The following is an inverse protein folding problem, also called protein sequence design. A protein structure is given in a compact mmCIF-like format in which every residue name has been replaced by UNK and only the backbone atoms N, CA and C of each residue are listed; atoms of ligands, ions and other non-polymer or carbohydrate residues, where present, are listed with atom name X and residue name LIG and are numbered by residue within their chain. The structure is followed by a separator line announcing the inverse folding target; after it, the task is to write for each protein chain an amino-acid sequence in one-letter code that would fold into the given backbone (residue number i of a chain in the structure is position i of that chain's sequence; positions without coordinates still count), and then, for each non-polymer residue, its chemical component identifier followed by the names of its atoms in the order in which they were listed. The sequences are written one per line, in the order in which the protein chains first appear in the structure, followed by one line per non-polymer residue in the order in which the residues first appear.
data_IF_060305239030
#
_entry.id   IF_060305239030
#
_cell.length_a   1.000
_cell.length_b   1.000
_cell.length_c   1.000
_cell.angle_alpha   90.00
_cell.angle_beta   90.00
_cell.angle_gamma   90.00
#
_symmetry.space_group_name_H-M   'P 1'
#
loop_
_entity.id
_entity.type
_entity.pdbx_description
1 polymer ?
#
# COMPACT_ATOMS: atom_id res chain seq x y z
N UNK A 1 -1.77 7.77 -11.33
CA UNK A 1 -1.37 8.34 -10.29
C UNK A 1 0.03 8.45 -10.48
N UNK A 2 0.87 7.44 -10.15
CA UNK A 2 2.25 7.72 -10.10
C UNK A 2 3.04 7.63 -11.46
N UNK A 3 2.08 7.17 -12.32
CA UNK A 3 2.74 7.83 -13.91
C UNK A 3 3.19 9.19 -14.08
N UNK A 4 2.26 9.64 -13.25
CA UNK A 4 2.75 11.28 -13.65
C UNK A 4 3.68 11.75 -12.85
N UNK A 5 4.01 11.53 -11.80
CA UNK A 5 4.43 11.75 -10.52
C UNK A 5 3.43 12.63 -9.37
N UNK A 6 2.04 12.73 -9.72
CA UNK A 6 1.31 13.71 -8.99
C UNK A 6 0.56 13.17 -7.81
N UNK A 7 1.22 12.31 -6.93
CA UNK A 7 0.90 11.06 -5.76
C UNK A 7 1.35 12.03 -4.71
N UNK A 8 0.24 11.85 -3.52
CA UNK A 8 1.04 12.27 -2.45
C UNK A 8 2.21 11.86 -1.97
N UNK A 9 2.44 12.58 -0.98
CA UNK A 9 3.66 12.44 -0.38
C UNK A 9 4.11 12.70 1.15
N UNK A 10 4.60 11.13 2.02
CA UNK A 10 4.52 11.20 3.36
C UNK A 10 6.64 11.51 3.35
N UNK A 11 6.82 12.23 4.15
CA UNK A 11 8.35 12.78 4.24
C UNK A 11 8.93 13.31 3.24
N UNK A 12 8.51 13.48 2.17
CA UNK A 12 9.47 13.11 0.90
C UNK A 12 9.84 11.62 0.32
N UNK A 13 9.70 10.90 1.04
CA UNK A 13 10.02 9.71 0.81
C UNK A 13 9.06 8.25 0.62
N UNK A 14 8.04 8.85 0.38
CA UNK A 14 7.02 7.41 0.28
C UNK A 14 5.79 8.23 -0.46
N UNK A 15 5.12 7.26 -1.07
CA UNK A 15 3.77 7.80 -1.59
C UNK A 15 2.42 6.47 -1.43
N UNK A 16 1.84 6.93 -0.45
CA UNK A 16 1.26 5.82 0.32
C UNK A 16 -0.03 6.05 -0.61
N UNK A 17 -0.62 6.91 -0.90
CA UNK A 17 -1.89 7.59 -1.59
C UNK A 17 -2.14 6.34 -3.34
N UNK A 18 -1.03 6.20 -3.62
CA UNK A 18 -1.17 5.51 -5.07
C UNK A 18 -1.34 3.74 -5.08
N UNK A 19 -1.36 3.07 -3.39
CA UNK A 19 -1.55 2.32 -3.47
C UNK A 19 -2.75 2.23 -2.51
N UNK A 20 -2.99 3.00 -1.59
CA UNK A 20 -3.97 2.97 -0.65
C UNK A 20 -5.39 3.70 -1.18
N UNK A 21 -5.55 4.11 -2.26
CA UNK A 21 -6.48 5.15 -2.57
C UNK A 21 -7.53 4.12 -3.26
N UNK A 22 -6.65 3.11 -4.56
CA UNK A 22 -6.69 2.58 -5.57
C UNK A 22 -7.46 1.14 -4.90
N UNK A 23 -6.87 0.40 -4.07
CA UNK A 23 -7.48 -0.41 -3.40
C UNK A 23 -8.80 -0.57 -2.72
N UNK A 24 -8.65 0.80 -1.91
CA UNK A 24 -9.53 1.04 -1.00
C UNK A 24 -10.81 1.38 -1.83
N UNK A 25 -11.08 2.19 -3.11
CA UNK A 25 -12.03 2.04 -3.87
C UNK A 25 -12.51 0.58 -4.56
N UNK A 26 -11.88 0.34 -4.73
CA UNK A 26 -11.93 -1.50 -5.17
C UNK A 26 -12.75 -2.32 -4.12
N UNK A 27 -12.38 -2.30 -3.09
CA UNK A 27 -12.81 -3.06 -2.11
C UNK A 27 -14.03 -2.42 -1.65
N UNK A 28 -14.38 -1.23 -1.38
CA UNK A 28 -15.36 -0.53 -0.89
C UNK A 28 -16.11 -0.70 -1.89
N UNK A 29 -16.37 -1.01 -2.77
CA UNK A 29 -17.39 -1.18 -4.61
C UNK A 29 -17.75 -2.43 -4.41
N UNK A 30 -16.52 -3.50 -3.77
CA UNK A 30 -16.98 -4.67 -3.89
C UNK A 30 -17.68 -5.13 -2.61
N UNK A 31 -17.77 -4.78 -1.23
CA UNK A 31 -18.43 -4.69 0.28
C UNK A 31 -19.42 -3.74 -0.08
N UNK A 32 -19.53 -3.08 -0.88
CA UNK A 32 -21.12 -1.81 -1.12
C UNK A 32 -21.05 -0.98 0.31
N UNK A 33 -19.53 -0.23 0.24
CA UNK A 33 -19.34 0.19 1.56
C UNK A 33 -20.11 1.97 1.39
N UNK A 34 -20.25 2.43 2.19
CA UNK A 34 -20.77 3.85 2.25
C UNK A 34 -19.55 4.71 1.81
N UNK A 35 -19.36 5.99 1.87
CA UNK A 35 -18.59 7.12 1.50
C UNK A 35 -18.23 7.47 3.25
N UNK A 36 -18.42 7.04 4.36
CA UNK A 36 -17.60 7.08 5.68
C UNK A 36 -16.93 5.76 5.69
N UNK A 37 -17.79 5.01 5.56
CA UNK A 37 -16.37 3.89 5.53
C UNK A 37 -15.47 3.52 5.06
N UNK A 38 -15.42 4.43 3.50
CA UNK A 38 -14.37 3.99 2.79
C UNK A 38 -12.95 5.05 3.71
N UNK A 39 -13.90 6.49 3.64
CA UNK A 39 -13.19 7.45 4.08
C UNK A 39 -12.76 7.06 5.26
N UNK A 40 -13.30 6.34 6.36
CA UNK A 40 -12.19 5.53 7.66
C UNK A 40 -11.65 4.81 7.48
N UNK A 41 -11.77 3.77 6.58
CA UNK A 41 -10.91 2.59 6.46
C UNK A 41 -9.33 3.08 5.40
N UNK A 42 -9.76 4.23 4.64
CA UNK A 42 -7.91 5.22 3.86
C UNK A 42 -7.94 5.60 5.20
N UNK A 43 -7.97 6.47 5.86
CA UNK A 43 -7.57 6.84 7.25
C UNK A 43 -6.71 6.14 8.02
N UNK A 44 -7.54 4.91 8.72
CA UNK A 44 -6.57 3.78 8.73
C UNK A 44 -5.32 3.33 8.11
N UNK A 45 -5.83 2.72 6.62
CA UNK A 45 -4.43 2.72 6.19
C UNK A 45 -3.06 3.36 6.14
N UNK A 46 -3.79 4.85 6.24
CA UNK A 46 -2.10 5.86 5.92
C UNK A 46 -1.62 6.04 7.73
N UNK A 47 -2.49 5.60 8.56
CA UNK A 47 -2.09 5.99 9.95
C UNK A 47 -1.00 4.88 10.24
N UNK A 48 -1.52 3.76 9.72
CA UNK A 48 -0.80 2.32 9.69
C UNK A 48 0.67 2.13 8.73
N UNK A 49 0.31 2.81 7.61
CA UNK A 49 1.26 2.78 6.89
C UNK A 49 2.44 4.09 6.80
N UNK A 50 2.06 5.01 7.29
CA UNK A 50 2.81 6.07 7.68
C UNK A 50 3.89 6.40 9.20
N UNK A 51 3.07 5.35 10.00
CA UNK A 51 3.53 5.25 11.24
C UNK A 51 4.93 3.59 11.14
N UNK A 52 4.48 2.77 11.03
CA UNK A 52 5.62 1.97 10.55
C UNK A 52 6.96 2.37 9.43
N UNK A 53 6.58 3.42 8.43
CA UNK A 53 7.43 3.98 7.70
C UNK A 53 8.06 5.03 8.36
N UNK A 54 7.61 5.68 9.57
CA UNK A 54 8.51 6.72 10.25
C UNK A 54 9.30 6.20 10.72
N UNK A 55 9.67 4.82 11.39
CA UNK A 55 10.96 4.09 12.05
C UNK A 55 11.75 3.35 10.96
N UNK A 56 11.24 3.53 9.90
CA UNK A 56 11.99 2.27 9.20
C UNK A 56 12.76 2.74 7.43
N UNK A 57 11.40 4.02 6.95
CA UNK A 57 12.38 4.46 5.90
C UNK A 57 13.68 5.13 5.43
N UNK A 58 14.78 5.31 6.47
CA UNK A 58 16.06 5.84 5.83
C UNK A 58 16.94 4.67 5.82
N UNK A 59 16.57 3.43 6.87
CA UNK A 59 17.36 2.24 7.10
C UNK A 59 16.47 1.00 5.91
N UNK A 60 15.65 1.21 4.80
CA UNK A 60 14.98 0.43 4.03
C UNK A 60 15.34 0.99 3.22
N UNK A 61 15.67 2.26 2.65
CA UNK A 61 16.33 3.07 1.25
C UNK A 61 17.52 2.70 1.41
N UNK A 62 18.47 3.26 2.58
CA UNK A 62 20.01 2.44 2.34
C UNK A 62 20.11 0.87 2.14
N UNK A 63 19.23 0.26 2.32
CA UNK A 63 19.28 -1.52 1.86
C UNK A 63 18.88 -1.49 0.33
N UNK A 64 18.54 -0.35 -0.27
CA UNK A 64 18.45 -0.84 -1.42
C UNK A 64 16.91 -0.88 -1.80
N UNK A 65 16.32 -0.88 -0.76
CA UNK A 65 14.81 -1.19 -1.01
C UNK A 65 13.86 0.09 -1.35
N UNK A 66 12.96 0.01 -2.18
CA UNK A 66 12.03 1.47 -2.04
C UNK A 66 10.76 1.83 -1.30
N UNK A 67 10.54 2.22 -0.68
CA UNK A 67 9.74 2.65 0.67
C UNK A 67 8.40 2.69 0.12
N UNK A 68 7.66 2.95 -0.58
CA UNK A 68 6.85 3.16 -1.30
C UNK A 68 5.87 2.01 -1.49
N UNK A 69 6.40 0.76 -2.21
CA UNK A 69 5.92 -0.23 -1.85
C UNK A 69 5.84 -1.20 -0.59
N UNK A 70 7.05 -0.85 -0.29
CA UNK A 70 6.59 -1.46 1.16
C UNK A 70 5.41 -1.22 2.17
N UNK A 71 5.58 0.15 2.59
CA UNK A 71 4.45 0.16 3.41
C UNK A 71 3.13 0.90 2.61
N UNK A 72 3.07 1.22 1.69
CA UNK A 72 1.85 1.22 0.53
C UNK A 72 1.23 -0.25 0.86
N UNK A 73 1.90 -1.19 0.64
CA UNK A 73 0.97 -2.30 0.77
C UNK A 73 1.01 -2.63 2.36
N UNK A 74 1.01 -2.41 2.91
CA UNK A 74 0.54 -2.45 4.70
C UNK A 74 -0.50 -1.89 4.74
N UNK A 75 -0.27 0.03 4.49
CA UNK A 75 -1.77 0.41 4.29
C UNK A 75 -2.85 0.24 3.72
N UNK A 76 -2.65 -0.40 2.36
CA UNK A 76 -3.55 -1.18 1.87
C UNK A 76 -4.09 -2.44 2.11
N UNK A 77 -3.78 -3.27 2.60
CA UNK A 77 -4.43 -4.49 3.83
C UNK A 77 -5.29 -3.66 4.34
N UNK A 78 -4.49 -2.83 5.41
CA UNK A 78 -5.39 -2.39 6.65
C UNK A 78 -6.77 -2.05 5.70
N UNK A 79 -6.83 -1.13 5.28
CA UNK A 79 -8.13 -0.66 4.54
C UNK A 79 -8.67 -1.56 3.74
N UNK A 80 -8.16 -2.87 3.50
CA UNK A 80 -9.20 -4.08 2.87
C UNK A 80 -9.51 -4.68 3.60
N UNK A 81 -8.82 -4.93 4.61
CA UNK A 81 -9.46 -5.85 5.65
C UNK A 81 -10.50 -4.98 6.88
N UNK A 82 -10.14 -3.44 6.83
CA UNK A 82 -11.69 -2.57 7.62
C UNK A 82 -12.63 -2.66 6.66
N UNK A 83 -12.72 -2.61 5.49
CA UNK A 83 -13.85 -2.61 4.44
C UNK A 83 -14.76 -3.76 4.34
N UNK A 84 -13.60 -4.78 4.64
CA UNK A 84 -14.19 -6.29 4.34
C UNK A 84 -15.03 -6.71 5.96
N UNK A 85 -14.68 -6.02 6.71
CA UNK A 85 -14.83 -6.16 8.06
C UNK A 85 -14.00 -8.11 8.66
N UNK A 86 -13.25 -7.79 8.50
CA UNK A 86 -12.33 -8.85 8.85
C UNK A 86 -12.06 -9.17 10.25
N UNK A 87 -12.27 -10.37 10.56
CA UNK A 87 -11.95 -10.46 12.10
C UNK A 87 -10.31 -10.26 12.44
N UNK A 88 -9.80 -10.43 13.99
CA UNK A 88 -8.62 -10.57 14.29
C UNK A 88 -7.61 -11.42 14.09
N UNK A 89 -8.48 -12.48 13.47
CA UNK A 89 -7.73 -13.96 13.40
C UNK A 89 -7.70 -13.72 11.59
N UNK A 90 -7.98 -13.19 10.95
CA UNK A 90 -7.86 -12.75 9.75
C UNK A 90 -7.21 -11.25 9.61
N UNK A 91 -7.21 -10.71 10.20
CA UNK A 91 -6.13 -9.86 10.16
C UNK A 91 -4.57 -10.45 10.47
N UNK A 92 -4.56 -11.54 10.51
CA UNK A 92 -3.13 -11.97 10.74
C UNK A 92 -2.69 -12.34 9.20
N UNK A 93 -3.46 -13.10 8.41
CA UNK A 93 -3.56 -12.74 7.09
C UNK A 93 -2.62 -11.61 6.19
N UNK A 94 -3.05 -10.43 6.56
CA UNK A 94 -2.46 -9.53 6.51
C UNK A 94 -0.76 -9.70 6.29
N UNK A 95 -0.09 -10.38 7.16
CA UNK A 95 1.24 -11.12 7.18
C UNK A 95 1.91 -11.30 5.88
N UNK A 96 0.40 -11.99 4.93
CA UNK A 96 1.03 -12.31 3.45
C UNK A 96 1.26 -11.40 2.14
N UNK A 97 0.10 -10.22 2.67
CA UNK A 97 0.56 -9.31 2.05
C UNK A 97 2.41 -8.31 2.55
N UNK A 98 2.73 -8.24 3.16
CA UNK A 98 4.16 -8.64 3.89
C UNK A 98 5.11 -9.09 3.11
N UNK A 99 5.02 -10.16 2.30
CA UNK A 99 5.59 -10.97 1.48
C UNK A 99 5.96 -10.60 0.03
N UNK A 100 5.03 -10.04 -0.30
CA UNK A 100 4.82 -9.42 -1.66
C UNK A 100 5.65 -8.05 -1.96
N UNK A 101 6.11 -7.03 -1.22
CA UNK A 101 6.41 -6.15 -1.09
C UNK A 101 7.61 -6.03 -1.97
N UNK A 102 8.17 -5.90 -2.55
CA UNK A 102 9.73 -6.13 -3.46
C UNK A 102 9.31 -4.94 -4.73
N UNK A 103 10.52 -4.00 -5.01
CA UNK A 103 10.85 -2.94 -5.48
C UNK A 103 12.04 -1.75 -5.33
N UNK A 104 12.82 -2.01 -6.08
CA UNK A 104 14.34 -1.56 -6.08
C UNK A 104 14.53 -0.36 -6.02
N UNK A 105 15.60 0.86 -5.65
CA UNK A 105 15.70 1.90 -6.55
C UNK A 105 17.12 1.62 -7.26
N UNK A 106 17.08 0.31 -7.98
CA UNK A 106 18.28 -0.04 -8.76
C UNK A 106 17.42 0.67 -10.40
N UNK A 107 16.15 1.05 -10.40
CA UNK A 107 16.16 1.22 -11.57
C UNK A 107 16.13 2.85 -12.17
N UNK A 108 15.55 3.80 -10.60
CA UNK A 108 15.58 5.30 -10.28
C UNK A 108 17.42 5.32 -11.31
N UNK A 109 18.22 4.34 -10.42
CA UNK A 109 19.59 4.32 -10.27
C UNK A 109 19.94 4.58 -12.29
N UNK A 110 19.55 3.36 -12.47
CA UNK A 110 20.19 3.70 -14.29
C UNK A 110 19.40 3.94 -14.98
N UNK A 111 18.20 5.36 -14.63
CA UNK A 111 17.20 5.64 -15.95
C UNK A 111 15.80 4.64 -16.08
N UNK A 112 16.01 3.93 -15.46
CA UNK A 112 14.34 2.88 -15.84
C UNK A 112 13.08 3.50 -15.20
N UNK A 113 12.41 2.80 -16.01
CA UNK A 113 10.85 3.07 -15.87
C UNK A 113 10.05 2.34 -14.99
N UNK A 114 10.49 1.27 -14.44
CA UNK A 114 10.22 -0.05 -13.85
C UNK A 114 9.15 0.34 -12.40
N UNK A 115 9.53 1.80 -12.31
CA UNK A 115 9.49 2.25 -10.93
C UNK A 115 7.51 3.01 -10.91
N UNK A 116 7.12 2.32 -12.08
CA UNK A 116 5.76 3.28 -12.63
C UNK A 116 4.94 2.30 -12.44
N UNK A 117 5.38 0.77 -12.48
CA UNK A 117 4.54 -0.12 -12.30
C UNK A 117 4.90 -0.88 -11.03
N UNK A 118 5.75 -0.87 -10.04
CA UNK A 118 5.99 -1.37 -9.19
C UNK A 118 4.57 -1.48 -7.89
N UNK A 119 4.26 0.01 -8.14
CA UNK A 119 3.19 0.35 -7.20
C UNK A 119 1.82 -0.54 -8.11
N UNK A 120 1.50 -0.53 -9.16
CA UNK A 120 0.24 -0.93 -9.91
C UNK A 120 0.17 -2.64 -9.92
N UNK A 121 1.22 -3.23 -9.87
CA UNK A 121 1.43 -4.69 -10.43
C UNK A 121 0.87 -5.21 -8.85
N UNK A 122 1.06 -5.14 -7.79
CA UNK A 122 0.64 -5.88 -6.27
C UNK A 122 -0.66 -4.98 -5.59
N UNK A 123 -1.39 -4.78 -6.26
CA UNK A 123 -3.04 -4.16 -5.82
C UNK A 123 -3.53 -5.07 -6.55
N UNK A 124 -3.59 -6.26 -7.39
CA UNK A 124 -3.84 -7.58 -8.04
C UNK A 124 -3.68 -8.37 -7.13
N UNK A 125 -2.54 -8.72 -6.95
CA UNK A 125 -2.02 -9.82 -5.56
C UNK A 125 -2.55 -9.67 -4.33
N UNK A 126 -2.33 -8.47 -3.87
CA UNK A 126 -2.74 -8.90 -2.11
C UNK A 126 -4.72 -8.65 -1.75
N UNK A 127 -5.15 -8.03 -2.64
CA UNK A 127 -6.43 -8.27 -3.07
C UNK A 127 -7.12 -9.51 -2.94
N UNK A 128 -6.88 -10.29 -3.96
CA UNK A 128 -7.19 -11.73 -4.03
C UNK A 128 -6.89 -12.93 -3.19
N UNK A 129 -6.01 -12.22 -1.68
CA UNK A 129 -5.36 -13.80 -0.82
C UNK A 129 -6.47 -13.22 0.30
N UNK A 130 -7.51 -12.48 0.56
CA UNK A 130 -8.58 -12.34 1.68
C UNK A 130 -9.46 -12.75 1.17
N UNK A 131 -9.95 -13.27 0.08
CA UNK A 131 -10.55 -14.65 -0.29
C UNK A 131 -10.40 -16.08 -0.25
N UNK A 132 -9.05 -16.39 0.37
CA UNK A 132 -8.52 -17.48 0.21
C UNK A 132 -8.36 -17.78 1.66
#
# INVERSE_FOLDING_TARGET
MHVTNQDDSYKMLTHPGVCIIPAGLATAQLAKSSGRELITALAAGYEVACRVASDFIPSTQARGFRSSPIYGTLGTAVATAKLLNLGEDQYLQLSLACTFPSGTNEGPRTGGREMLFQNLMRLATGSWQLYC
#
